data_IF_656676466415
#
_entry.id   IF_656676466415
#
_cell.length_a   1.000
_cell.length_b   1.000
_cell.length_c   1.000
_cell.angle_alpha   90.00
_cell.angle_beta   90.00
_cell.angle_gamma   90.00
#
_symmetry.space_group_name_H-M   'P 1'
#
loop_
_entity.id
_entity.type
_entity.pdbx_description
1 polymer ?
#
# COMPACT_ATOMS: atom_id res chain seq x y z
N UNK A 1 16.77 -5.32 -2.74
CA UNK A 1 15.30 -4.40 -2.66
C UNK A 1 15.33 -4.03 -1.36
N UNK A 2 15.22 -4.78 -0.05
CA UNK A 2 15.05 -4.23 0.99
C UNK A 2 16.16 -2.79 1.15
N UNK A 3 17.62 -2.82 1.28
CA UNK A 3 18.06 -1.71 1.24
C UNK A 3 17.51 -0.59 0.42
N UNK A 4 17.26 -0.81 -0.47
CA UNK A 4 16.28 0.63 -1.74
C UNK A 4 15.16 0.78 -0.94
N UNK A 5 14.65 -0.19 -0.52
CA UNK A 5 13.26 0.83 -0.05
C UNK A 5 13.36 1.44 1.48
N UNK A 6 14.55 1.11 2.47
CA UNK A 6 15.16 1.67 3.76
C UNK A 6 15.46 3.23 3.49
N UNK A 7 16.57 3.07 2.30
CA UNK A 7 16.88 4.00 1.62
C UNK A 7 15.93 5.48 1.08
N UNK A 8 14.87 4.53 0.45
CA UNK A 8 14.12 5.31 0.05
C UNK A 8 12.95 6.38 1.02
N UNK A 9 12.57 5.77 2.52
CA UNK A 9 11.90 6.10 3.17
C UNK A 9 13.29 6.89 3.97
N UNK A 10 14.16 7.33 4.10
CA UNK A 10 15.38 7.64 4.71
C UNK A 10 15.44 8.78 4.34
N UNK A 11 15.28 9.09 2.62
CA UNK A 11 15.18 10.15 2.00
C UNK A 11 14.10 11.33 1.91
N UNK A 12 12.90 10.49 2.07
CA UNK A 12 11.64 10.94 2.13
C UNK A 12 11.49 11.62 3.64
N UNK A 13 11.82 11.32 4.47
CA UNK A 13 12.35 12.02 5.87
C UNK A 13 12.84 13.31 5.91
N UNK A 14 14.42 12.80 5.20
CA UNK A 14 15.08 13.91 5.03
C UNK A 14 14.47 15.46 4.35
N UNK A 15 13.44 15.04 3.52
CA UNK A 15 13.29 15.68 2.44
C UNK A 15 12.10 16.19 2.89
N UNK A 16 11.50 16.03 3.71
CA UNK A 16 9.88 16.02 4.29
C UNK A 16 9.18 15.70 3.55
N UNK A 17 8.96 14.83 2.66
CA UNK A 17 7.85 14.40 1.88
C UNK A 17 6.73 14.08 2.29
N UNK A 18 5.38 14.05 1.66
CA UNK A 18 3.98 14.18 2.01
C UNK A 18 3.70 12.11 1.84
N UNK A 19 4.13 11.51 0.93
CA UNK A 19 4.52 10.37 1.02
C UNK A 19 5.28 9.85 0.19
N UNK A 20 4.77 8.63 -0.45
CA UNK A 20 5.56 7.21 -0.44
C UNK A 20 4.84 6.06 -1.18
N UNK A 21 5.00 6.34 -2.52
CA UNK A 21 4.15 5.29 -3.14
C UNK A 21 5.70 3.95 -3.65
N UNK A 22 4.76 2.79 -3.40
CA UNK A 22 5.67 1.63 -3.41
C UNK A 22 4.88 0.74 -4.43
N UNK A 23 5.02 0.77 -6.02
CA UNK A 23 4.68 0.01 -7.07
C UNK A 23 5.35 -1.63 -7.46
N UNK A 24 4.64 -2.70 -7.30
CA UNK A 24 5.00 -4.37 -7.68
C UNK A 24 4.17 -4.70 -7.94
N UNK A 25 4.46 -6.37 -8.82
CA UNK A 25 3.89 -7.32 -9.17
C UNK A 25 3.89 -8.60 -7.66
N UNK A 26 2.80 -8.95 -7.65
CA UNK A 26 2.50 -9.97 -6.84
C UNK A 26 1.91 -9.76 -5.07
N UNK A 27 1.26 -10.79 -4.64
CA UNK A 27 0.79 -10.39 -3.30
C UNK A 27 1.49 -10.68 -2.39
N UNK A 28 2.04 -9.96 -1.11
CA UNK A 28 2.79 -10.67 0.21
C UNK A 28 2.19 -11.10 0.93
N UNK A 29 0.70 -11.04 1.14
CA UNK A 29 0.33 -11.30 1.69
C UNK A 29 -0.10 -10.70 3.18
N UNK A 30 -0.33 -9.46 3.17
CA UNK A 30 -0.71 -8.52 3.80
C UNK A 30 -1.96 -9.01 5.43
N UNK A 31 -2.70 -9.55 5.03
CA UNK A 31 -3.63 -9.91 6.06
C UNK A 31 -3.05 -10.99 7.11
N UNK A 32 -2.41 -12.09 6.37
CA UNK A 32 -1.97 -13.38 6.93
C UNK A 32 -0.27 -12.56 7.99
N UNK A 33 0.17 -11.37 6.83
CA UNK A 33 1.48 -10.72 8.50
C UNK A 33 0.19 -10.02 9.06
N UNK A 34 -0.27 -9.36 8.98
CA UNK A 34 -1.25 -8.71 10.58
C UNK A 34 -2.22 -9.58 11.43
N UNK A 35 -2.01 -10.65 10.78
CA UNK A 35 -2.30 -11.87 11.55
C UNK A 35 -1.20 -12.98 12.74
N UNK A 36 -0.35 -12.52 12.40
CA UNK A 36 1.51 -13.18 12.96
C UNK A 36 1.65 -14.05 12.02
N UNK A 37 1.12 -14.42 10.76
CA UNK A 37 1.63 -15.47 9.88
C UNK A 37 2.20 -15.17 8.64
N UNK A 38 3.13 -14.58 8.79
CA UNK A 38 3.52 -14.20 7.31
C UNK A 38 4.45 -15.07 6.54
N UNK A 39 4.36 -15.22 5.36
CA UNK A 39 4.73 -15.89 4.47
C UNK A 39 6.54 -15.51 4.08
N UNK A 40 7.25 -17.02 4.38
CA UNK A 40 8.66 -16.43 4.65
C UNK A 40 9.22 -15.79 3.28
N UNK A 41 8.83 -15.96 2.08
CA UNK A 41 9.17 -14.88 0.69
C UNK A 41 9.06 -13.35 0.89
N UNK A 42 8.08 -13.13 1.73
CA UNK A 42 7.91 -11.56 2.09
C UNK A 42 7.57 -11.08 3.55
N UNK A 43 8.42 -12.14 4.19
CA UNK A 43 8.24 -11.67 5.55
C UNK A 43 9.28 -10.60 5.94
N UNK A 44 10.71 -10.30 5.40
CA UNK A 44 11.53 -9.35 5.47
C UNK A 44 11.04 -7.94 4.85
N UNK A 45 10.36 -8.07 4.04
CA UNK A 45 9.59 -6.92 3.02
C UNK A 45 8.62 -6.52 3.90
N UNK A 46 7.82 -6.93 4.69
CA UNK A 46 6.86 -6.51 5.23
C UNK A 46 7.05 -6.61 6.85
N UNK A 47 8.22 -6.92 7.12
CA UNK A 47 8.17 -6.73 8.65
C UNK A 47 8.93 -4.96 7.99
N UNK A 48 10.27 -4.80 7.56
CA UNK A 48 10.32 -3.36 6.99
C UNK A 48 9.56 -2.56 6.80
N UNK A 49 8.43 -2.85 5.69
CA UNK A 49 7.42 -1.83 5.58
C UNK A 49 6.71 -1.57 6.64
N UNK A 50 6.64 -2.24 7.40
CA UNK A 50 5.32 -2.00 8.89
C UNK A 50 6.52 -1.04 9.60
N UNK A 51 7.62 -1.44 9.99
CA UNK A 51 8.35 -0.21 11.10
C UNK A 51 8.36 0.77 10.00
N UNK A 52 8.99 1.01 8.81
CA UNK A 52 9.17 2.36 8.16
C UNK A 52 8.08 3.03 8.02
N UNK A 53 6.76 2.56 7.90
CA UNK A 53 5.49 3.47 7.49
C UNK A 53 4.79 3.69 8.88
N UNK A 54 5.27 2.54 10.25
CA UNK A 54 5.05 3.35 11.51
C UNK A 54 5.55 4.63 12.11
N UNK A 55 7.04 4.89 11.23
CA UNK A 55 7.79 6.05 11.81
C UNK A 55 8.03 7.13 10.83
N UNK A 56 7.68 6.80 9.79
CA UNK A 56 7.19 7.62 8.61
C UNK A 56 6.38 8.83 8.91
N UNK A 57 6.49 10.09 8.75
CA UNK A 57 5.44 11.11 9.48
C UNK A 57 4.40 11.32 7.87
N UNK A 58 5.19 10.60 6.85
CA UNK A 58 4.28 11.20 5.79
C UNK A 58 3.04 10.10 5.64
N UNK A 59 2.43 9.47 4.95
CA UNK A 59 1.98 8.57 4.00
C UNK A 59 2.48 7.41 3.47
N UNK A 60 2.07 6.46 3.59
CA UNK A 60 2.58 5.14 2.65
C UNK A 60 1.54 4.53 1.78
N UNK A 61 1.39 4.47 0.36
CA UNK A 61 0.63 3.66 -0.29
C UNK A 61 1.75 2.70 -1.04
N UNK A 62 1.33 1.26 -1.14
CA UNK A 62 1.60 0.29 -1.76
C UNK A 62 0.54 0.16 -2.81
N UNK A 63 1.09 -0.32 -4.18
CA UNK A 63 -0.09 -0.78 -5.30
C UNK A 63 0.56 -2.09 -6.08
N UNK A 64 -0.15 -2.96 -5.26
CA UNK A 64 0.16 -4.07 -6.10
C UNK A 64 -1.15 -4.79 -7.38
N UNK A 65 -0.65 -6.13 -7.76
CA UNK A 65 -1.80 -6.91 -8.10
C UNK A 65 -2.10 -8.58 -7.73
N UNK A 66 -1.65 -9.56 -8.84
CA UNK A 66 -2.03 -10.75 -8.39
C UNK A 66 -2.89 -11.62 -8.23
N UNK A 67 -3.60 -10.95 -7.14
CA UNK A 67 -4.79 -11.61 -6.44
C UNK A 67 -5.78 -11.01 -7.07
N UNK A 68 -6.27 -10.35 -8.28
CA UNK A 68 -7.10 -10.43 -9.14
C UNK A 68 -8.23 -9.61 -8.43
N UNK A 69 -8.23 -9.12 -7.12
CA UNK A 69 -9.19 -8.40 -6.46
C UNK A 69 -8.62 -6.66 -6.49
N UNK A 70 -9.95 -5.73 -6.66
CA UNK A 70 -9.89 -4.61 -6.87
C UNK A 70 -9.98 -4.23 -5.34
N UNK A 71 -9.19 -3.62 -4.09
CA UNK A 71 -9.48 -3.51 -3.25
C UNK A 71 -8.49 -1.76 -2.17
N UNK A 72 -8.82 -1.52 -1.43
CA UNK A 72 -8.29 0.10 -1.08
C UNK A 72 -8.73 -0.27 0.31
N UNK A 73 -7.41 -1.04 0.80
CA UNK A 73 -7.73 -0.67 2.10
C UNK A 73 -6.44 -0.36 3.04
N UNK A 74 -5.92 -0.61 4.66
CA UNK A 74 -5.04 -0.29 5.29
C UNK A 74 -5.12 -1.69 6.54
N UNK A 75 -4.19 -3.00 5.43
CA UNK A 75 -4.22 -4.16 6.01
C UNK A 75 -3.09 -3.84 7.34
N UNK A 76 -2.22 -3.77 7.36
CA UNK A 76 -1.42 -3.00 8.60
C UNK A 76 -2.06 -2.91 9.94
N UNK A 77 -1.32 -3.11 10.81
CA UNK A 77 -1.92 -2.88 12.36
C UNK A 77 -0.73 -2.91 13.49
N UNK A 78 -0.57 -2.08 14.19
CA UNK A 78 0.15 -1.17 15.32
C UNK A 78 0.58 -2.93 16.44
N UNK A 79 1.39 -2.00 17.06
CA UNK A 79 1.74 -3.47 18.41
C UNK A 79 0.33 -3.51 19.06
N UNK A 80 -0.54 -2.62 19.30
CA UNK A 80 -1.97 -2.41 20.08
C UNK A 80 -3.44 -3.19 19.13
N UNK A 81 -2.45 -3.36 17.88
CA UNK A 81 -3.66 -4.27 17.28
C UNK A 81 -4.55 -3.00 16.55
N UNK A 82 -4.55 -1.65 16.63
CA UNK A 82 -5.13 -0.64 16.00
C UNK A 82 -4.77 -0.48 14.34
N UNK A 83 -5.31 0.03 13.45
CA UNK A 83 -4.91 -0.04 12.00
C UNK A 83 -3.89 1.09 11.82
N UNK A 84 -2.67 0.63 10.97
CA UNK A 84 -1.89 2.03 10.87
C UNK A 84 -2.44 2.88 9.60
N UNK A 85 -3.12 3.69 9.86
CA UNK A 85 -4.01 5.21 9.40
C UNK A 85 -3.15 5.44 8.19
N UNK A 86 -2.05 5.78 8.48
CA UNK A 86 -1.09 5.81 7.20
C UNK A 86 -0.65 5.18 6.06
N UNK A 87 -1.11 3.80 6.56
CA UNK A 87 -0.44 3.00 5.34
C UNK A 87 -1.54 2.55 4.73
N UNK A 88 -1.69 2.89 3.30
CA UNK A 88 -2.65 2.60 2.53
C UNK A 88 -2.22 1.37 1.60
N UNK A 89 -3.25 0.12 0.90
CA UNK A 89 -2.99 -0.35 -0.10
C UNK A 89 -4.00 -0.33 -1.38
N UNK A 90 -3.81 -0.22 -1.89
CA UNK A 90 -4.32 -0.57 -3.36
C UNK A 90 -3.98 -2.14 -4.20
N UNK A 91 -5.11 -2.66 -3.93
CA UNK A 91 -4.59 -3.96 -5.11
C UNK A 91 -5.16 -3.63 -6.43
N UNK A 92 -4.90 -3.99 -7.34
CA UNK A 92 -5.77 -3.36 -8.77
C UNK A 92 -6.50 -4.52 -9.20
N UNK A 93 -7.26 -3.65 -10.29
CA UNK A 93 -7.86 -5.41 -11.43
C UNK A 93 -7.14 -6.20 -11.68
N UNK A 94 -8.17 -7.33 -12.08
CA UNK A 94 -7.52 -8.07 -12.41
C UNK A 94 -8.74 -9.35 -13.01
N UNK A 95 -8.06 -10.59 -14.21
CA UNK A 95 -9.39 -11.28 -14.66
C UNK A 95 -9.58 -11.92 -13.57
N UNK A 96 -11.27 -12.37 -13.95
CA UNK A 96 -12.21 -11.72 -14.40
C UNK A 96 -12.80 -10.72 -14.58
N UNK A 97 -12.58 -9.48 -12.99
CA UNK A 97 -12.66 -8.59 -13.08
C UNK A 97 -11.35 -7.39 -13.26
N UNK A 98 -12.04 -7.31 -14.54
CA UNK A 98 -11.24 -6.08 -14.95
C UNK A 98 -11.46 -4.62 -15.04
N UNK A 99 -10.62 -3.84 -14.95
CA UNK A 99 -11.00 -2.26 -14.80
C UNK A 99 -9.57 -1.59 -14.67
N UNK A 100 -9.30 -0.15 -14.12
CA UNK A 100 -8.28 0.08 -13.74
C UNK A 100 -8.51 1.02 -13.03
N UNK A 101 -7.99 1.73 -11.59
CA UNK A 101 -7.84 3.20 -10.53
C UNK A 101 -7.35 4.11 -10.85
N UNK A 102 -7.52 5.19 -10.70
CA UNK A 102 -7.35 6.05 -10.99
C UNK A 102 -6.75 6.91 -9.62
N UNK A 103 -5.68 7.27 -9.30
CA UNK A 103 -4.75 7.63 -8.46
C UNK A 103 -4.58 9.44 -8.37
N UNK A 104 -5.04 9.73 -7.53
CA UNK A 104 -4.71 11.86 -7.59
C UNK A 104 -3.94 11.54 -6.54
N UNK A 105 -2.36 12.44 -6.79
CA UNK A 105 -1.81 12.56 -5.78
C UNK A 105 -1.96 14.12 -5.62
N UNK A 106 -2.36 14.89 -4.32
CA UNK A 106 -2.60 16.41 -4.04
C UNK A 106 -1.65 16.44 -2.33
N UNK A 107 -0.89 17.47 -2.77
CA UNK A 107 -0.09 17.14 -1.57
C UNK A 107 -0.47 18.71 -0.58
N UNK A 108 -1.50 19.27 -1.23
CA UNK A 108 -2.50 20.55 -0.36
C UNK A 108 -3.63 19.75 0.16
N UNK A 109 -4.03 18.59 0.24
CA UNK A 109 -4.76 17.72 1.00
C UNK A 109 -4.65 16.80 1.74
N UNK A 110 -5.51 17.23 3.04
CA UNK A 110 -5.40 16.54 3.78
C UNK A 110 -4.67 14.93 3.68
N UNK A 111 -5.79 14.61 2.88
CA UNK A 111 -5.77 13.15 2.39
C UNK A 111 -4.73 12.19 1.52
N UNK A 112 -3.97 13.49 0.77
CA UNK A 112 -2.55 13.44 -0.16
C UNK A 112 -3.29 11.97 -1.35
N UNK A 113 -3.93 10.96 -0.82
CA UNK A 113 -4.05 10.15 -1.99
C UNK A 113 -5.57 10.04 -2.22
N UNK A 114 -6.17 10.21 -3.52
CA UNK A 114 -7.30 10.23 -3.58
C UNK A 114 -7.57 9.17 -4.88
N UNK A 115 -8.46 8.36 -5.13
CA UNK A 115 -9.15 6.86 -5.71
C UNK A 115 -10.32 6.92 -6.21
N UNK A 116 -9.99 6.83 -7.58
CA UNK A 116 -11.48 6.11 -8.63
C UNK A 116 -10.99 4.84 -8.84
N UNK A 117 -12.32 4.03 -9.09
CA UNK A 117 -12.22 2.79 -9.38
C UNK A 117 -12.89 2.89 -10.88
N UNK A 118 -12.27 2.03 -11.99
CA UNK A 118 -12.84 1.92 -13.25
C UNK A 118 -13.14 0.58 -13.78
N UNK A 119 -14.35 0.52 -13.43
CA UNK A 119 -14.69 -1.67 -13.66
C UNK A 119 -14.60 -1.48 -15.10
N UNK A 120 -14.24 -2.85 -15.91
CA UNK A 120 -14.53 -3.08 -17.16
C UNK A 120 -15.13 -4.39 -17.01
N UNK A 121 -16.25 -4.36 -18.23
CA UNK A 121 -17.11 -3.78 -18.82
C UNK A 121 -17.75 -2.64 -17.84
N UNK A 122 -17.78 -1.38 -18.25
CA UNK A 122 -18.22 0.11 -17.21
C UNK A 122 -19.94 -0.77 -16.80
N UNK A 123 -20.12 -0.45 -15.05
CA UNK A 123 -21.56 -0.94 -15.00
C UNK A 123 -22.38 -0.63 -15.82
N UNK A 124 -23.39 -0.94 -16.38
CA UNK A 124 -24.56 -0.41 -16.66
C UNK A 124 -25.13 0.07 -15.55
N UNK A 125 -25.69 2.02 -15.80
CA UNK A 125 -26.32 2.70 -15.07
C UNK A 125 -27.88 2.08 -14.91
#
# INVERSE_FOLDING_TARGET
VLAWVKESFALARHEKLAGIVLLFQANPGFKHFAQGLPHNGYRDFLTLLDQESATFPGQTLVVHGDSHNNRIDHPLRDSKGKRLKRFTRLETFGYPMMGWTQLTIDSASDKLFSFENHAWPARKQ
#
